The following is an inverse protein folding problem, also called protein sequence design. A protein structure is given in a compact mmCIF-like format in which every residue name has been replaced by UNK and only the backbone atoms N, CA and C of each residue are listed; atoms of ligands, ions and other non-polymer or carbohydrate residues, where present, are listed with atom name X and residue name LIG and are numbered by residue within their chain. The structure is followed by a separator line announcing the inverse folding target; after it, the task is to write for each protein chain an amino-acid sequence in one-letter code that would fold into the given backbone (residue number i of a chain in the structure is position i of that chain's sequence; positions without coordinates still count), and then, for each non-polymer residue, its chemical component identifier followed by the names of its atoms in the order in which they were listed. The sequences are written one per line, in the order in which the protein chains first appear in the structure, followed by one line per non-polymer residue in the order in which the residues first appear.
data_IF_713477926602
#
_entry.id   IF_713477926602
#
_cell.length_a   1.000
_cell.length_b   1.000
_cell.length_c   1.000
_cell.angle_alpha   90.00
_cell.angle_beta   90.00
_cell.angle_gamma   90.00
#
_symmetry.space_group_name_H-M   'P 1'
#
loop_
_entity.id
_entity.type
_entity.pdbx_description
1 polymer ?
#
# COMPACT_ATOMS: atom_id res chain seq x y z
N UNK A 1 -40.95 4.62 2.08
CA UNK A 1 -39.75 3.74 2.67
C UNK A 1 -38.49 4.30 4.04
N UNK A 2 -38.35 4.06 4.44
CA UNK A 2 -37.82 5.04 5.97
C UNK A 2 -36.20 5.03 5.43
N UNK A 3 -35.76 6.08 4.96
CA UNK A 3 -33.86 5.61 5.06
C UNK A 3 -33.56 5.56 7.03
N UNK A 4 -32.87 4.51 6.42
CA UNK A 4 -32.17 3.93 7.90
C UNK A 4 -30.86 4.90 7.77
N UNK A 5 -31.11 5.82 9.00
CA UNK A 5 -29.59 7.14 8.63
C UNK A 5 -28.79 6.67 10.13
N UNK A 6 -27.98 6.17 9.46
CA UNK A 6 -26.72 5.67 10.25
C UNK A 6 -25.50 7.09 10.69
N UNK A 7 -26.01 7.75 10.04
CA UNK A 7 -24.97 9.00 10.59
C UNK A 7 -25.46 10.27 10.50
N UNK A 8 -26.01 11.09 11.70
CA UNK A 8 -26.49 12.28 12.09
C UNK A 8 -26.02 12.85 11.19
N UNK A 9 -27.82 14.23 10.87
CA UNK A 9 -26.84 15.17 9.85
C UNK A 9 -26.24 16.15 10.35
N UNK A 10 -26.03 16.48 11.68
CA UNK A 10 -25.21 17.62 12.62
C UNK A 10 -23.84 16.66 12.92
N UNK A 11 -23.50 15.74 12.32
CA UNK A 11 -22.22 15.11 12.59
C UNK A 11 -21.39 16.01 12.27
N UNK A 12 -20.21 16.63 12.76
CA UNK A 12 -18.94 17.26 13.05
C UNK A 12 -18.26 16.74 13.62
N UNK A 13 -17.27 16.25 13.12
CA UNK A 13 -16.09 15.25 13.04
C UNK A 13 -14.83 16.05 13.25
N UNK A 14 -13.85 16.50 13.80
CA UNK A 14 -12.71 17.44 13.80
C UNK A 14 -11.56 16.72 13.31
N UNK A 15 -11.53 16.46 11.97
CA UNK A 15 -10.80 15.55 11.02
C UNK A 15 -9.43 16.26 11.07
N UNK A 16 -9.24 17.91 11.20
CA UNK A 16 -7.94 18.84 10.90
C UNK A 16 -7.05 18.51 12.37
N UNK A 17 -8.10 18.01 13.47
CA UNK A 17 -7.24 18.24 14.50
C UNK A 17 -6.53 16.82 14.64
N UNK A 18 -6.80 15.68 13.88
CA UNK A 18 -6.04 14.35 14.25
C UNK A 18 -4.66 14.85 12.93
N UNK A 19 -4.82 15.60 11.97
CA UNK A 19 -3.11 15.59 10.96
C UNK A 19 -2.08 15.64 11.34
N UNK A 20 -1.90 16.23 12.41
CA UNK A 20 -0.57 15.96 13.18
C UNK A 20 0.56 14.34 13.10
N UNK A 21 -0.81 13.65 13.86
CA UNK A 21 -0.81 12.13 14.01
C UNK A 21 -0.41 11.77 12.91
N UNK A 22 -1.25 11.90 12.00
CA UNK A 22 -1.67 11.29 10.69
C UNK A 22 -0.28 11.49 9.76
N UNK A 23 0.02 13.14 9.52
CA UNK A 23 1.42 13.09 9.14
C UNK A 23 2.52 12.80 9.53
N UNK A 24 2.90 12.26 11.39
CA UNK A 24 3.62 11.75 12.01
C UNK A 24 4.44 10.18 11.15
N UNK A 25 2.42 9.57 11.63
CA UNK A 25 2.89 8.26 10.68
C UNK A 25 3.34 7.99 9.54
N UNK A 26 2.53 8.49 8.22
CA UNK A 26 2.94 8.98 7.11
C UNK A 26 4.60 9.11 6.56
N UNK A 27 5.47 10.07 7.71
CA UNK A 27 6.77 10.61 7.82
C UNK A 27 7.71 9.65 8.24
N UNK A 28 7.01 8.54 9.18
CA UNK A 28 8.13 7.23 9.73
C UNK A 28 7.94 6.63 8.49
N UNK A 29 6.55 5.91 7.96
CA UNK A 29 6.12 4.93 7.34
C UNK A 29 6.85 5.22 5.72
N UNK A 30 7.26 6.26 5.24
CA UNK A 30 8.52 7.09 4.56
C UNK A 30 9.64 6.77 4.69
N UNK A 31 10.26 7.12 5.71
CA UNK A 31 11.36 6.76 5.69
C UNK A 31 11.44 5.66 6.28
N UNK A 32 10.79 4.63 6.56
CA UNK A 32 11.11 3.12 6.80
C UNK A 32 10.77 2.70 5.52
N UNK A 33 10.09 2.77 4.40
CA UNK A 33 10.27 2.18 3.14
C UNK A 33 11.09 2.40 2.84
N UNK A 34 12.15 4.13 2.57
CA UNK A 34 13.48 4.17 2.17
C UNK A 34 14.08 3.40 2.65
N UNK A 35 14.40 3.06 4.14
CA UNK A 35 15.45 2.68 5.21
C UNK A 35 15.33 0.65 4.22
N UNK A 36 14.00 0.59 4.31
CA UNK A 36 13.77 -0.85 3.51
C UNK A 36 14.87 -1.26 2.46
N UNK A 37 14.32 -0.52 1.31
CA UNK A 37 15.38 -0.12 -0.04
C UNK A 37 16.71 -0.77 0.41
N UNK A 38 17.35 0.34 1.28
CA UNK A 38 18.79 0.14 1.55
C UNK A 38 19.50 -1.41 2.40
N UNK A 39 18.49 -1.71 3.36
CA UNK A 39 18.59 -2.22 4.34
C UNK A 39 18.37 -3.70 3.77
N UNK A 40 17.05 -4.04 2.87
CA UNK A 40 16.84 -5.45 2.22
C UNK A 40 16.87 -5.63 1.01
N UNK A 41 17.29 -3.96 0.10
CA UNK A 41 17.42 -4.41 -1.31
C UNK A 41 15.83 -4.42 -1.89
N UNK A 42 15.85 -4.67 -3.19
CA UNK A 42 14.56 -4.49 -3.88
C UNK A 42 14.80 -6.01 -4.71
N UNK A 43 13.53 -6.46 -5.23
CA UNK A 43 13.36 -7.18 -6.42
C UNK A 43 13.78 -7.02 -7.54
N UNK A 44 15.42 -6.83 -8.01
CA UNK A 44 16.20 -6.28 -8.83
C UNK A 44 15.54 -7.08 -10.34
N UNK A 45 14.96 -6.96 -11.22
CA UNK A 45 14.74 -7.33 -12.80
C UNK A 45 16.03 -7.77 -13.49
N UNK A 46 16.02 -8.34 -14.61
CA UNK A 46 16.82 -8.97 -15.32
C UNK A 46 17.37 -7.98 -15.65
N UNK A 47 17.17 -6.91 -16.23
CA UNK A 47 17.77 -5.35 -16.98
C UNK A 47 18.53 -4.69 -15.93
N UNK A 48 18.70 -5.40 -14.42
CA UNK A 48 19.77 -4.23 -13.88
C UNK A 48 20.87 -5.38 -13.59
N UNK A 49 20.17 -6.81 -12.88
CA UNK A 49 21.33 -8.03 -12.75
C UNK A 49 21.65 -8.56 -14.02
N UNK A 50 21.26 -8.40 -14.58
CA UNK A 50 21.26 -9.60 -16.07
C UNK A 50 20.18 -10.90 -15.26
N UNK A 51 20.46 -11.71 -16.75
CA UNK A 51 19.57 -12.92 -16.24
C UNK A 51 18.67 -13.47 -17.31
N UNK A 52 17.45 -14.28 -16.96
CA UNK A 52 16.43 -14.85 -18.08
C UNK A 52 15.11 -14.69 -17.20
N UNK A 53 14.18 -14.13 -17.97
CA UNK A 53 12.73 -13.71 -17.57
C UNK A 53 12.23 -14.35 -18.65
N UNK A 54 11.27 -15.85 -18.13
CA UNK A 54 10.78 -16.55 -18.73
C UNK A 54 8.96 -16.54 -18.32
N UNK A 55 8.29 -16.43 -19.34
CA UNK A 55 7.38 -16.53 -19.44
C UNK A 55 6.71 -17.60 -19.89
N UNK A 56 5.77 -18.29 -19.39
CA UNK A 56 4.61 -19.27 -19.83
C UNK A 56 3.10 -19.13 -19.95
N UNK A 57 2.57 -19.75 -20.77
CA UNK A 57 1.40 -19.97 -20.95
C UNK A 57 0.57 -21.42 -20.78
N UNK A 58 0.28 -21.43 -19.34
CA UNK A 58 -0.61 -22.50 -19.22
C UNK A 58 -2.48 -23.08 -19.93
N UNK A 59 -2.75 -24.07 -20.70
CA UNK A 59 -3.71 -24.13 -21.04
C UNK A 59 -5.02 -24.66 -19.99
N UNK A 60 -4.38 -24.85 -18.85
CA UNK A 60 -5.05 -25.04 -17.57
C UNK A 60 -4.48 -24.48 -16.39
N UNK A 61 -4.86 -24.09 -15.44
CA UNK A 61 -4.68 -23.77 -14.06
C UNK A 61 -3.54 -24.90 -13.64
N UNK A 62 -2.68 -24.53 -13.37
CA UNK A 62 -1.26 -25.40 -13.19
C UNK A 62 -1.48 -25.95 -11.39
N UNK A 63 -0.85 -27.01 -11.35
CA UNK A 63 -1.49 -27.44 -9.61
C UNK A 63 -0.12 -26.76 -9.22
N UNK A 64 -0.36 -26.14 -8.33
CA UNK A 64 0.15 -25.50 -7.11
C UNK A 64 0.82 -26.47 -6.31
#
# INVERSE_FOLDING_TARGET
MRLLKIVPDNTNIGFVRVRHIAFVITALLTIAAVALVFTRGLNMCVDFVGGVSIEEKFASPPPL
#
